data_IF_241360874608
#
_entry.id   IF_241360874608
#
_cell.length_a   1.000
_cell.length_b   1.000
_cell.length_c   1.000
_cell.angle_alpha   90.00
_cell.angle_beta   90.00
_cell.angle_gamma   90.00
#
_symmetry.space_group_name_H-M   'P 1'
#
loop_
_entity.id
_entity.type
_entity.pdbx_description
1 polymer ?
#
# COMPACT_ATOMS: atom_id res chain seq x y z
N UNK A 1 -28.81 -7.86 1.17
CA UNK A 1 -29.36 -8.25 0.07
C UNK A 1 -31.47 -8.34 0.71
N UNK A 2 -31.98 -8.07 -0.53
CA UNK A 2 -33.62 -7.87 -0.06
C UNK A 2 -34.39 -9.16 -0.41
N UNK A 3 -35.31 -9.28 0.28
CA UNK A 3 -36.29 -10.38 0.19
C UNK A 3 -35.57 -11.77 0.81
N UNK A 4 -36.08 -12.97 0.73
CA UNK A 4 -35.76 -14.64 0.74
C UNK A 4 -36.30 -14.75 1.89
N UNK A 5 -37.23 -14.31 2.57
CA UNK A 5 -37.85 -14.81 4.10
C UNK A 5 -39.00 -15.56 3.89
N UNK A 6 -39.49 -16.05 2.49
CA UNK A 6 -40.31 -17.58 2.23
C UNK A 6 -39.44 -18.53 1.92
N UNK A 7 -39.69 -19.95 2.76
CA UNK A 7 -39.10 -20.97 2.09
C UNK A 7 -39.48 -20.95 0.68
N UNK A 8 -38.14 -21.48 0.21
CA UNK A 8 -39.01 -22.12 -1.59
C UNK A 8 -39.59 -23.15 -2.05
N UNK A 9 -39.65 -24.32 -1.09
CA UNK A 9 -40.79 -25.28 -1.02
C UNK A 9 -40.40 -26.02 0.30
N UNK A 10 -41.75 -26.63 0.43
CA UNK A 10 -42.32 -27.65 1.59
C UNK A 10 -40.95 -28.60 1.79
N UNK A 11 -40.84 -28.68 2.80
CA UNK A 11 -39.49 -29.62 3.56
C UNK A 11 -39.64 -31.39 3.25
N UNK A 12 -40.78 -31.57 2.58
CA UNK A 12 -41.32 -32.86 2.33
C UNK A 12 -41.44 -33.38 1.50
N UNK A 13 -41.98 -34.45 0.32
CA UNK A 13 -42.87 -34.06 -0.42
C UNK A 13 -42.65 -33.91 -1.56
N UNK A 14 -41.44 -33.46 -2.19
CA UNK A 14 -40.99 -32.36 -3.37
C UNK A 14 -40.24 -33.27 -3.99
N UNK A 15 -39.59 -34.37 -3.19
CA UNK A 15 -37.90 -35.10 -4.23
C UNK A 15 -36.86 -34.37 -4.81
N UNK A 16 -37.27 -33.02 -4.50
CA UNK A 16 -35.82 -31.65 -4.29
C UNK A 16 -35.16 -31.77 -3.32
N UNK A 17 -34.18 -31.35 -3.31
CA UNK A 17 -32.69 -30.63 -2.12
C UNK A 17 -33.74 -29.94 -1.22
N UNK A 18 -33.04 -30.06 0.23
CA UNK A 18 -33.53 -29.25 1.36
C UNK A 18 -33.02 -27.73 1.16
N UNK A 19 -34.13 -26.49 0.85
CA UNK A 19 -33.75 -25.36 0.82
C UNK A 19 -34.55 -24.81 1.92
N UNK A 20 -33.69 -23.62 2.89
CA UNK A 20 -34.53 -22.45 3.67
C UNK A 20 -34.85 -21.57 3.26
N UNK A 21 -33.70 -20.77 2.25
CA UNK A 21 -34.15 -19.60 1.47
C UNK A 21 -33.09 -20.08 0.27
N UNK A 22 -33.66 -18.60 -0.40
CA UNK A 22 -33.64 -18.82 -2.07
C UNK A 22 -31.82 -17.87 -1.91
N UNK A 23 -31.67 -16.98 -0.80
CA UNK A 23 -30.60 -16.64 -0.50
C UNK A 23 -29.12 -17.14 -0.25
N UNK A 24 -29.36 -18.51 0.16
CA UNK A 24 -27.98 -19.15 0.78
C UNK A 24 -27.53 -18.82 -0.55
N UNK A 25 -26.17 -19.22 0.07
CA UNK A 25 -24.30 -19.12 -0.94
C UNK A 25 -24.42 -19.96 -1.79
N UNK A 26 -25.11 -20.95 -1.61
CA UNK A 26 -25.99 -22.20 -2.93
C UNK A 26 -26.40 -21.88 -3.64
N UNK A 27 -27.32 -20.91 -3.44
CA UNK A 27 -27.41 -20.53 -4.89
C UNK A 27 -27.52 -19.04 -5.57
N UNK A 28 -27.64 -19.73 -7.06
CA UNK A 28 -27.18 -18.14 -8.19
C UNK A 28 -27.75 -16.62 -7.14
N UNK A 29 -27.04 -16.07 -7.54
CA UNK A 29 -27.67 -14.36 -6.48
C UNK A 29 -28.03 -14.61 -5.22
N UNK A 30 -27.53 -15.50 -4.61
CA UNK A 30 -27.62 -15.91 -3.21
C UNK A 30 -26.19 -15.12 -2.59
N UNK A 31 -26.12 -14.74 -1.33
CA UNK A 31 -25.44 -14.25 -0.60
C UNK A 31 -24.02 -15.03 -0.36
N UNK A 32 -22.62 -14.16 -0.64
CA UNK A 32 -21.24 -14.34 -0.31
C UNK A 32 -20.71 -14.62 0.90
N UNK A 33 -20.52 -16.26 1.25
CA UNK A 33 -20.02 -16.43 2.61
C UNK A 33 -18.92 -15.90 3.25
N UNK A 34 -18.08 -15.74 2.51
CA UNK A 34 -17.15 -15.47 3.30
C UNK A 34 -16.32 -14.16 2.00
N UNK A 35 -16.69 -12.64 1.87
CA UNK A 35 -16.64 -11.65 1.14
C UNK A 35 -15.88 -10.71 1.83
N UNK A 36 -15.75 -9.69 1.51
CA UNK A 36 -14.72 -8.44 2.62
C UNK A 36 -16.32 -7.77 3.37
N UNK A 37 -16.39 -7.90 4.07
CA UNK A 37 -17.66 -7.21 4.83
C UNK A 37 -17.52 -5.35 4.76
N UNK A 38 -16.57 -4.96 4.62
CA UNK A 38 -16.60 -3.55 4.30
C UNK A 38 -15.32 -2.88 4.47
N UNK A 39 -15.18 -1.77 4.60
CA UNK A 39 -13.63 -1.05 4.79
C UNK A 39 -13.05 -1.68 5.62
N UNK A 40 -11.48 -1.96 5.38
CA UNK A 40 -10.43 -2.29 6.35
C UNK A 40 -9.30 -1.98 5.67
N UNK A 41 -9.16 -1.16 7.61
CA UNK A 41 -7.80 -0.52 7.67
C UNK A 41 -6.86 -1.42 8.31
N UNK A 42 -5.92 -1.62 7.41
CA UNK A 42 -4.36 -2.25 8.05
C UNK A 42 -3.24 -1.42 9.16
N UNK A 43 -4.21 0.02 8.97
CA UNK A 43 -3.25 0.66 10.06
C UNK A 43 -2.78 -0.16 11.53
N UNK A 44 -1.76 0.07 11.77
CA UNK A 44 -0.82 -0.28 12.95
C UNK A 44 0.50 0.75 13.27
N UNK A 45 0.63 1.05 14.28
CA UNK A 45 1.65 1.56 14.82
C UNK A 45 3.16 0.65 15.68
N UNK A 46 4.14 0.55 14.55
CA UNK A 46 5.36 -0.09 15.19
C UNK A 46 6.12 0.58 16.31
N UNK A 47 6.64 -0.11 17.51
CA UNK A 47 7.44 0.82 18.49
C UNK A 47 8.45 1.85 18.08
N UNK A 48 8.80 2.56 18.36
CA UNK A 48 9.48 3.97 18.07
C UNK A 48 10.96 3.18 18.03
N UNK A 49 11.28 2.83 18.85
CA UNK A 49 12.98 2.21 18.60
C UNK A 49 13.00 1.20 17.14
N UNK A 50 12.06 0.76 16.61
CA UNK A 50 12.12 -0.19 15.67
C UNK A 50 12.50 0.69 14.36
N UNK A 51 11.04 1.65 14.04
CA UNK A 51 11.39 3.17 13.29
C UNK A 51 12.35 3.38 13.73
N UNK A 52 13.40 3.40 14.39
CA UNK A 52 14.52 4.73 14.31
C UNK A 52 15.85 3.49 13.79
N UNK A 53 15.81 2.42 14.44
CA UNK A 53 16.65 0.90 13.74
C UNK A 53 16.36 0.76 12.64
N UNK A 54 15.56 0.79 11.81
CA UNK A 54 15.23 0.64 10.45
C UNK A 54 15.41 1.59 9.38
N UNK A 55 15.53 2.78 9.95
CA UNK A 55 16.36 4.24 9.29
C UNK A 55 17.89 4.13 9.45
N UNK A 56 18.71 3.97 10.53
CA UNK A 56 19.84 3.59 10.77
C UNK A 56 20.16 2.34 9.78
N UNK A 57 19.44 1.33 9.84
CA UNK A 57 20.19 0.55 8.90
C UNK A 57 19.94 0.79 7.50
N UNK A 58 18.83 1.97 7.01
CA UNK A 58 18.43 2.30 5.66
C UNK A 58 20.06 3.10 5.35
N UNK A 59 20.02 4.04 6.26
CA UNK A 59 21.10 4.93 5.81
C UNK A 59 22.39 4.11 5.68
N UNK A 60 22.79 3.42 6.38
CA UNK A 60 24.16 2.44 6.85
C UNK A 60 24.32 1.52 5.42
N UNK A 61 23.23 0.91 5.15
CA UNK A 61 22.50 0.27 3.43
C UNK A 61 23.53 0.87 2.23
N UNK A 62 23.05 2.47 2.43
CA UNK A 62 23.63 3.30 1.30
C UNK A 62 24.58 3.71 1.32
N UNK A 63 25.26 3.65 2.46
CA UNK A 63 26.95 4.01 2.73
C UNK A 63 27.62 3.14 1.81
N UNK A 64 27.28 1.89 2.81
CA UNK A 64 27.89 0.24 2.43
C UNK A 64 27.91 -0.12 0.58
N UNK A 65 26.81 0.69 0.13
CA UNK A 65 26.78 0.49 -1.46
C UNK A 65 27.18 1.80 -1.99
N UNK A 66 27.76 2.62 -1.52
CA UNK A 66 28.41 3.55 -2.30
C UNK A 66 27.26 5.01 -2.95
N UNK A 67 26.15 4.51 -2.43
CA UNK A 67 24.91 5.28 -2.93
C UNK A 67 24.29 6.42 -2.41
N UNK A 68 25.46 7.06 -0.78
CA UNK A 68 24.84 8.11 -0.19
C UNK A 68 25.87 8.84 -0.43
N UNK A 69 25.33 10.26 -0.64
CA UNK A 69 26.64 11.16 -0.78
C UNK A 69 26.43 12.32 -0.24
N UNK A 70 26.98 12.79 1.28
CA UNK A 70 27.13 13.96 1.70
C UNK A 70 27.04 15.53 0.65
N UNK A 71 26.71 16.31 0.76
CA UNK A 71 26.77 18.07 0.03
C UNK A 71 27.01 19.23 1.18
N UNK A 72 27.54 19.72 1.30
CA UNK A 72 27.80 21.23 2.23
C UNK A 72 26.28 22.42 1.87
N UNK A 73 25.78 22.47 0.51
CA UNK A 73 24.61 23.05 0.53
C UNK A 73 24.20 22.47 -0.96
N UNK A 74 22.97 22.66 -1.36
CA UNK A 74 22.05 22.35 -2.64
C UNK A 74 21.74 23.56 -3.36
N UNK A 75 22.78 24.55 -3.48
CA UNK A 75 22.40 25.83 -4.08
C UNK A 75 22.81 25.47 -4.96
N UNK A 76 22.47 26.32 -6.38
CA UNK A 76 22.74 25.11 -7.87
C UNK A 76 23.06 26.72 -8.48
N UNK A 77 23.81 26.96 -9.64
CA UNK A 77 24.16 27.83 -10.37
C UNK A 77 23.30 28.54 -11.45
N UNK A 78 22.55 27.75 -11.97
CA UNK A 78 21.03 27.61 -12.39
C UNK A 78 20.28 26.87 -11.95
N UNK A 79 18.45 27.43 -12.63
CA UNK A 79 17.30 26.45 -12.17
C UNK A 79 17.04 26.06 -13.05
N UNK A 80 18.01 25.49 -14.23
CA UNK A 80 17.40 24.69 -15.45
C UNK A 80 17.53 23.03 -14.95
N UNK A 81 16.17 22.31 -15.01
CA UNK A 81 16.35 21.10 -14.47
C UNK A 81 17.48 20.23 -16.02
N UNK A 82 17.77 20.45 -16.83
CA UNK A 82 18.59 19.77 -17.38
C UNK A 82 20.09 19.88 -17.04
N UNK A 83 20.66 20.94 -15.99
CA UNK A 83 21.65 20.80 -15.21
C UNK A 83 22.01 19.68 -14.37
N UNK A 84 20.65 19.55 -13.65
CA UNK A 84 20.79 18.64 -12.48
C UNK A 84 20.65 17.03 -12.97
N UNK A 85 20.44 16.72 -14.30
CA UNK A 85 20.45 15.36 -15.40
C UNK A 85 21.71 14.97 -15.57
N UNK A 86 22.18 15.86 -16.28
CA UNK A 86 23.90 16.12 -16.58
C UNK A 86 24.69 15.94 -15.67
N UNK A 87 24.48 16.38 -14.28
CA UNK A 87 25.29 16.34 -13.00
C UNK A 87 25.19 14.85 -12.75
N UNK A 88 24.09 14.40 -12.44
CA UNK A 88 23.21 13.08 -12.03
C UNK A 88 24.17 12.02 -12.87
N UNK A 89 24.24 11.94 -14.36
CA UNK A 89 24.95 11.60 -14.93
C UNK A 89 26.57 11.67 -15.39
N UNK A 90 26.86 12.29 -15.08
CA UNK A 90 28.47 12.81 -14.70
C UNK A 90 28.73 11.88 -13.68
N UNK A 91 28.12 12.12 -12.72
CA UNK A 91 28.51 11.93 -10.91
C UNK A 91 28.18 10.53 -10.71
N UNK A 92 27.87 9.91 -11.96
CA UNK A 92 27.29 8.30 -12.35
C UNK A 92 26.45 7.64 -10.87
N UNK A 93 25.46 8.78 -10.56
CA UNK A 93 24.51 8.93 -9.18
C UNK A 93 23.74 7.50 -9.69
N UNK A 94 23.37 7.32 -10.57
CA UNK A 94 22.34 6.69 -11.35
C UNK A 94 20.92 7.06 -11.75
N UNK A 95 19.88 6.51 -12.03
CA UNK A 95 18.67 6.58 -12.88
C UNK A 95 18.33 7.36 -11.67
N UNK A 96 17.57 7.34 -10.22
CA UNK A 96 17.27 8.18 -8.99
C UNK A 96 17.91 8.78 -8.29
N UNK A 97 17.37 10.15 -8.03
CA UNK A 97 18.37 10.57 -7.04
C UNK A 97 17.31 11.33 -5.78
N UNK A 98 17.57 11.20 -4.52
CA UNK A 98 16.46 11.42 -3.75
C UNK A 98 17.32 13.01 -3.08
N UNK A 99 17.06 14.02 -2.73
CA UNK A 99 18.11 14.98 -2.10
C UNK A 99 16.75 15.56 -0.73
N UNK A 100 17.63 15.20 0.19
CA UNK A 100 16.74 15.85 1.98
C UNK A 100 17.52 16.70 1.95
N UNK A 101 16.83 17.95 2.50
CA UNK A 101 17.03 19.33 2.98
C UNK A 101 16.54 19.22 4.42
N UNK A 102 17.37 20.18 5.28
CA UNK A 102 16.72 20.59 6.72
C UNK A 102 16.01 22.02 6.52
N UNK A 103 15.68 22.58 5.69
CA UNK A 103 14.62 23.49 5.63
C UNK A 103 13.63 22.98 5.51
N UNK A 104 12.56 23.91 6.43
CA UNK A 104 11.41 23.07 6.48
C UNK A 104 10.28 23.01 5.22
N UNK A 105 9.89 21.88 5.39
CA UNK A 105 8.54 21.58 4.55
C UNK A 105 7.31 23.16 4.28
N UNK A 106 7.06 23.62 3.94
CA UNK A 106 6.29 24.92 3.90
C UNK A 106 4.90 24.17 3.95
N UNK A 107 4.33 24.18 5.01
CA UNK A 107 2.76 24.23 5.38
C UNK A 107 1.91 24.14 4.17
#
# INVERSE_FOLDING_TARGET
>A
MHGGGRKPWRQKGTGRARHGSIRSPIWHGGGVAFGPRGPTSYYYMPPMKERVLGLKVALTSKQLQGDLHVVDSLEMPTFDPQYLADLASYRHWGRSVLFVDVDEIPE
#
